data_IF_234265921414
#
_entry.id   IF_234265921414
#
_cell.length_a   1.000
_cell.length_b   1.000
_cell.length_c   1.000
_cell.angle_alpha   90.00
_cell.angle_beta   90.00
_cell.angle_gamma   90.00
#
_symmetry.space_group_name_H-M   'P 1'
#
loop_
_entity.id
_entity.type
_entity.pdbx_description
1 polymer ?
#
# COMPACT_ATOMS: atom_id res chain seq x y z
N UNK A 1 -25.19 -9.89 24.87
CA UNK A 1 -24.23 -10.17 24.51
C UNK A 1 -23.67 -9.11 23.96
N UNK A 2 -22.21 -8.93 23.45
CA UNK A 2 -21.75 -8.20 22.37
C UNK A 2 -22.31 -7.36 21.60
N UNK A 3 -23.02 -6.46 21.59
CA UNK A 3 -23.85 -6.14 20.65
C UNK A 3 -23.24 -4.94 19.71
N UNK A 4 -22.03 -4.64 19.81
CA UNK A 4 -21.35 -3.35 19.43
C UNK A 4 -19.84 -4.01 19.46
N UNK A 5 -19.08 -3.87 18.01
CA UNK A 5 -17.66 -3.74 17.97
C UNK A 5 -16.90 -2.18 17.62
N UNK A 6 -15.43 -2.61 17.93
CA UNK A 6 -14.84 -1.53 17.96
C UNK A 6 -13.47 -2.19 16.66
N UNK A 7 -13.34 -1.17 15.64
CA UNK A 7 -11.99 -2.78 14.92
C UNK A 7 -10.68 -1.18 14.84
N UNK A 8 -9.49 -1.31 15.15
CA UNK A 8 -8.53 -0.36 15.04
C UNK A 8 -7.48 -1.65 14.16
N UNK A 9 -7.29 -0.94 12.94
CA UNK A 9 -6.49 -1.77 11.81
C UNK A 9 -5.04 -0.92 11.80
N UNK A 10 -3.94 -1.52 11.43
CA UNK A 10 -2.68 -1.32 11.94
C UNK A 10 -1.88 -1.69 10.70
N UNK A 11 -0.78 -1.24 10.17
CA UNK A 11 -0.02 -1.84 9.29
C UNK A 11 0.17 -1.30 7.90
N UNK A 12 -0.55 -2.10 7.03
CA UNK A 12 -0.37 -1.90 5.32
C UNK A 12 -1.53 -2.18 5.06
N UNK A 13 -2.27 -1.18 3.48
CA UNK A 13 -3.04 -1.77 2.73
C UNK A 13 -3.79 -3.26 2.65
N UNK A 14 -3.26 -4.54 3.08
CA UNK A 14 -3.82 -5.70 3.03
C UNK A 14 -4.33 -6.08 4.16
N UNK A 15 -3.69 -5.42 5.41
CA UNK A 15 -4.54 -5.44 6.53
C UNK A 15 -5.64 -4.37 6.30
N UNK A 16 -5.93 -3.65 5.62
CA UNK A 16 -7.00 -2.63 5.87
C UNK A 16 -8.28 -3.61 5.05
N UNK A 17 -7.95 -4.17 4.08
CA UNK A 17 -8.70 -5.17 3.12
C UNK A 17 -9.10 -6.46 4.16
N UNK A 18 -8.17 -7.05 5.53
CA UNK A 18 -8.62 -7.95 5.90
C UNK A 18 -9.55 -7.52 7.02
N UNK A 19 -9.54 -6.29 7.78
CA UNK A 19 -10.22 -5.32 8.43
C UNK A 19 -11.74 -5.52 7.90
N UNK A 20 -11.52 -4.68 6.76
CA UNK A 20 -12.73 -4.59 6.16
C UNK A 20 -13.65 -5.52 6.13
N UNK A 21 -13.09 -6.89 5.76
CA UNK A 21 -13.72 -8.05 5.82
C UNK A 21 -14.09 -8.77 6.98
N UNK A 22 -13.11 -8.24 7.81
CA UNK A 22 -13.67 -8.74 9.50
C UNK A 22 -14.89 -8.09 9.92
N UNK A 23 -15.06 -6.79 8.96
CA UNK A 23 -16.20 -5.75 9.66
C UNK A 23 -17.54 -6.46 9.07
N UNK A 24 -17.18 -6.69 7.66
CA UNK A 24 -18.43 -7.32 6.52
C UNK A 24 -19.00 -8.48 7.90
N UNK A 25 -18.11 -9.60 8.21
CA UNK A 25 -18.00 -10.59 8.80
C UNK A 25 -19.12 -10.15 10.18
N UNK A 26 -18.33 -8.88 11.07
CA UNK A 26 -19.20 -8.80 12.32
C UNK A 26 -20.49 -8.58 12.25
N UNK A 27 -20.75 -7.39 11.24
CA UNK A 27 -22.25 -7.41 10.55
C UNK A 27 -22.79 -8.22 10.17
N UNK A 28 -22.73 -9.16 9.58
CA UNK A 28 -23.49 -10.34 9.44
C UNK A 28 -23.59 -10.71 10.59
N UNK A 29 -23.26 -11.04 11.67
CA UNK A 29 -23.34 -11.56 12.44
C UNK A 29 -24.69 -10.76 14.30
N UNK A 30 -24.73 -9.51 13.10
CA UNK A 30 -25.82 -8.54 13.52
C UNK A 30 -25.16 -7.68 14.99
N UNK A 31 -23.67 -7.53 14.46
CA UNK A 31 -22.83 -6.56 15.47
C UNK A 31 -23.27 -5.29 15.02
N UNK A 32 -23.38 -3.82 15.67
CA UNK A 32 -23.08 -2.77 15.31
C UNK A 32 -21.55 -2.22 15.37
N UNK A 33 -21.57 -1.06 14.34
CA UNK A 33 -20.05 -0.27 14.73
C UNK A 33 -20.44 0.43 16.23
N UNK A 34 -19.13 0.93 16.85
CA UNK A 34 -19.04 1.67 17.63
C UNK A 34 -18.92 2.97 17.74
N UNK A 35 -18.96 4.02 17.90
CA UNK A 35 -18.57 5.47 17.94
C UNK A 35 -16.84 5.47 18.44
N UNK A 36 -16.64 4.31 19.05
CA UNK A 36 -15.27 4.85 19.94
C UNK A 36 -15.57 3.29 20.43
N UNK A 37 -14.10 2.78 21.20
CA UNK A 37 -13.12 1.85 21.25
C UNK A 37 -13.81 1.61 23.21
N UNK A 38 -14.04 2.99 23.90
CA UNK A 38 -14.93 2.92 25.09
C UNK A 38 -16.28 2.20 25.47
N UNK A 39 -17.12 2.60 24.32
CA UNK A 39 -18.16 1.72 24.19
C UNK A 39 -18.40 0.87 23.70
N UNK A 40 -17.47 0.25 22.91
CA UNK A 40 -17.91 -0.81 22.21
C UNK A 40 -17.63 -2.12 23.21
N UNK A 41 -18.24 -3.48 22.90
CA UNK A 41 -18.64 -5.04 23.64
C UNK A 41 -17.83 -5.51 23.28
N UNK A 42 -16.38 -5.05 22.10
CA UNK A 42 -15.95 -6.31 21.35
C UNK A 42 -14.89 -5.16 20.73
N UNK A 43 -14.02 -4.95 20.98
CA UNK A 43 -12.39 -4.34 20.76
C UNK A 43 -11.92 -5.16 19.70
N UNK A 44 -11.53 -4.93 18.63
CA UNK A 44 -10.42 -5.85 17.58
C UNK A 44 -9.18 -4.82 17.42
N UNK A 45 -7.96 -5.80 17.67
CA UNK A 45 -6.87 -4.76 16.92
C UNK A 45 -6.36 -5.78 16.04
N UNK A 46 -6.01 -5.45 14.50
CA UNK A 46 -5.43 -5.80 13.59
C UNK A 46 -4.11 -5.21 13.19
N UNK A 47 -3.42 -6.28 13.92
CA UNK A 47 -1.66 -5.92 14.11
C UNK A 47 -0.88 -5.76 12.38
N UNK A 48 0.00 -5.43 12.96
CA UNK A 48 0.96 -5.43 12.06
C UNK A 48 2.34 -6.47 12.35
N UNK A 49 3.20 -7.08 11.86
CA UNK A 49 4.74 -8.09 12.44
C UNK A 49 5.45 -7.54 10.82
N UNK A 50 5.37 -6.29 10.29
CA UNK A 50 6.32 -5.82 9.03
C UNK A 50 7.92 -6.19 9.72
N UNK A 51 8.16 -5.19 10.50
CA UNK A 51 9.41 -4.64 11.06
C UNK A 51 9.10 -4.13 12.58
N UNK A 52 10.31 -4.18 13.30
CA UNK A 52 10.15 -3.93 14.98
C UNK A 52 9.35 -2.54 15.20
N UNK A 53 9.47 -1.20 14.74
CA UNK A 53 8.64 -0.44 14.93
C UNK A 53 7.13 -0.58 14.86
N UNK A 54 6.72 -1.28 13.94
CA UNK A 54 4.92 -1.71 13.64
C UNK A 54 4.89 -2.54 14.53
N UNK A 55 5.63 -3.68 14.99
CA UNK A 55 5.18 -4.74 16.66
C UNK A 55 5.27 -3.77 17.62
N UNK A 56 6.35 -2.83 17.86
CA UNK A 56 6.23 -1.80 19.40
C UNK A 56 4.41 -1.24 19.14
N UNK A 57 4.19 -0.53 18.23
CA UNK A 57 3.09 0.16 17.51
C UNK A 57 1.78 -0.80 17.75
N UNK A 58 1.97 -1.88 17.15
CA UNK A 58 0.67 -2.57 17.57
C UNK A 58 0.18 -3.30 18.73
N UNK A 59 1.64 -3.43 19.86
CA UNK A 59 1.42 -3.35 21.64
C UNK A 59 1.12 -2.61 21.86
N UNK A 60 1.40 -0.97 21.39
CA UNK A 60 1.18 -0.18 22.78
C UNK A 60 0.01 0.03 22.40
N UNK A 61 -0.79 -0.11 21.18
CA UNK A 61 -2.29 0.44 20.84
C UNK A 61 -2.82 -0.43 21.24
N UNK A 62 -2.70 -2.33 21.33
CA UNK A 62 -3.03 -2.74 22.31
C UNK A 62 -3.50 -2.69 23.37
N UNK A 63 -2.75 -2.53 24.16
CA UNK A 63 -2.36 -1.85 25.57
C UNK A 63 -3.75 -0.88 26.26
N UNK A 64 -2.94 0.36 25.08
CA UNK A 64 -3.80 1.81 24.91
C UNK A 64 -4.97 0.79 24.88
N UNK A 65 -5.86 0.42 24.30
CA UNK A 65 -6.94 0.24 24.25
C UNK A 65 -7.61 -1.07 25.43
N UNK A 66 -6.63 -1.77 25.61
CA UNK A 66 -7.08 -2.61 27.09
C UNK A 66 -7.39 -1.76 28.35
N UNK A 67 -6.50 -0.87 28.26
CA UNK A 67 -7.08 0.22 29.21
C UNK A 67 -8.51 1.48 29.05
N UNK A 68 -8.56 1.75 27.43
CA UNK A 68 -9.63 2.42 27.58
C UNK A 68 -11.05 1.90 27.52
N UNK A 69 -10.91 0.05 27.03
CA UNK A 69 -12.30 -0.26 27.17
C UNK A 69 -12.90 -0.36 28.47
N UNK A 70 -14.48 -0.64 27.87
CA UNK A 70 -15.40 -0.62 29.00
C UNK A 70 -15.36 -1.97 29.76
N UNK A 71 -15.75 -1.73 31.06
CA UNK A 71 -15.52 -2.88 32.29
C UNK A 71 -16.15 -4.12 31.60
N UNK A 72 -15.41 -5.50 31.27
CA UNK A 72 -16.47 -6.50 30.16
C UNK A 72 -16.34 -6.45 29.13
N UNK A 73 -15.65 -5.76 28.44
CA UNK A 73 -15.52 -5.79 26.78
C UNK A 73 -14.41 -6.96 26.75
N UNK A 74 -14.27 -7.35 25.18
CA UNK A 74 -13.69 -8.32 24.93
C UNK A 74 -12.58 -8.02 24.50
N UNK A 75 -11.83 -7.91 24.29
CA UNK A 75 -10.57 -7.74 23.52
C UNK A 75 -10.00 -8.69 22.71
N UNK A 76 -9.86 -8.58 21.45
CA UNK A 76 -9.20 -9.60 20.33
C UNK A 76 -7.60 -9.30 19.74
N UNK A 77 -7.14 -9.72 19.11
CA UNK A 77 -6.12 -9.33 18.62
C UNK A 77 -5.94 -10.27 17.62
N UNK A 78 -5.43 -10.02 15.96
CA UNK A 78 -5.64 -10.80 15.24
C UNK A 78 -4.88 -9.70 14.19
N UNK A 79 -4.39 -10.28 13.01
CA UNK A 79 -3.32 -9.72 12.00
C UNK A 79 -2.19 -10.40 11.61
N UNK A 80 -0.78 -10.22 11.24
CA UNK A 80 0.14 -10.73 10.96
C UNK A 80 0.70 -11.58 12.58
N UNK A 81 0.84 -10.03 13.38
CA UNK A 81 1.58 -10.45 14.54
C UNK A 81 0.84 -11.59 15.70
N UNK A 82 -0.15 -11.59 15.38
CA UNK A 82 -1.29 -13.09 15.87
C UNK A 82 -0.79 -14.07 15.38
N UNK A 83 -0.67 -14.10 13.88
CA UNK A 83 -0.28 -15.51 13.13
C UNK A 83 0.79 -15.90 13.26
N UNK A 84 1.75 -14.79 13.54
CA UNK A 84 3.47 -15.00 13.42
C UNK A 84 3.87 -15.01 14.67
N UNK A 85 3.20 -14.80 16.05
CA UNK A 85 3.97 -15.31 17.12
C UNK A 85 2.30 -15.29 18.43
N UNK A 86 1.71 -16.00 17.87
CA UNK A 86 0.32 -16.10 18.74
C UNK A 86 0.72 -16.69 20.38
N UNK A 87 1.69 -17.60 20.21
CA UNK A 87 1.53 -18.29 21.51
C UNK A 87 2.32 -17.36 22.51
N UNK A 88 3.43 -16.50 22.19
CA UNK A 88 4.06 -15.44 22.33
C UNK A 88 3.55 -14.29 23.23
N UNK A 89 2.64 -13.78 22.06
CA UNK A 89 1.55 -12.31 21.99
C UNK A 89 0.70 -12.91 23.26
N UNK A 90 -0.07 -14.39 23.53
CA UNK A 90 -0.75 -14.03 24.37
C UNK A 90 -0.10 -14.81 26.00
N UNK A 91 0.96 -14.74 25.89
CA UNK A 91 1.75 -14.75 27.28
C UNK A 91 2.04 -13.45 27.43
N UNK A 92 2.72 -12.68 26.57
CA UNK A 92 2.64 -11.30 27.09
C UNK A 92 2.15 -10.75 27.13
N UNK A 93 0.54 -10.51 26.71
CA UNK A 93 -0.43 -9.65 26.88
C UNK A 93 -1.60 -10.18 27.37
N UNK A 94 -1.47 -10.72 28.94
CA UNK A 94 -2.53 -11.20 29.89
C UNK A 94 -4.05 -10.64 29.61
N UNK A 95 -4.33 -9.45 29.15
CA UNK A 95 -5.28 -8.20 29.20
C UNK A 95 -6.07 -8.53 28.05
N UNK A 96 -5.67 -9.12 26.39
CA UNK A 96 -6.54 -9.77 25.66
C UNK A 96 -6.38 -11.31 25.67
N UNK A 97 -8.27 -11.00 25.71
CA UNK A 97 -9.15 -12.33 25.40
C UNK A 97 -8.82 -13.16 24.44
N UNK A 98 -8.39 -12.69 23.52
CA UNK A 98 -8.19 -13.81 22.65
C UNK A 98 -7.12 -13.42 21.59
N UNK A 99 -6.07 -13.97 21.02
CA UNK A 99 -5.30 -13.99 19.76
C UNK A 99 -5.46 -14.99 18.53
N UNK A 100 -5.95 -14.04 17.93
CA UNK A 100 -6.94 -15.20 16.76
C UNK A 100 -5.90 -14.79 15.45
N UNK A 101 -5.11 -15.58 14.72
CA UNK A 101 -4.84 -15.70 13.47
C UNK A 101 -5.41 -15.60 11.86
N UNK A 102 -4.99 -15.86 11.01
CA UNK A 102 -6.02 -15.78 9.54
C UNK A 102 -7.25 -16.15 9.53
N UNK A 103 -6.83 -17.88 9.97
CA UNK A 103 -8.10 -18.80 10.56
C UNK A 103 -8.75 -18.81 11.06
N UNK A 104 -8.69 -17.69 12.14
CA UNK A 104 -9.56 -17.85 13.25
C UNK A 104 -10.39 -17.07 13.83
N UNK A 105 -12.02 -17.29 13.45
CA UNK A 105 -12.89 -16.64 13.68
C UNK A 105 -12.68 -15.55 14.72
N UNK A 106 -12.87 -14.07 14.41
CA UNK A 106 -13.05 -13.30 15.51
C UNK A 106 -14.30 -13.26 16.45
N UNK A 107 -14.89 -14.49 16.94
CA UNK A 107 -15.93 -14.69 17.49
C UNK A 107 -16.23 -14.45 18.70
N UNK A 108 -17.91 -14.00 18.59
CA UNK A 108 -18.18 -13.73 20.39
C UNK A 108 -18.57 -15.14 21.00
N UNK A 109 -19.04 -16.17 20.34
CA UNK A 109 -19.23 -17.28 21.20
C UNK A 109 -18.18 -17.72 22.49
N UNK A 110 -18.83 -17.96 23.28
CA UNK A 110 -18.20 -18.62 25.12
C UNK A 110 -17.11 -19.27 24.77
N UNK A 111 -16.03 -19.32 25.53
CA UNK A 111 -15.36 -20.47 24.94
C UNK A 111 -15.29 -21.73 24.49
N UNK A 112 -14.19 -22.04 23.60
CA UNK A 112 -14.21 -23.03 23.23
C UNK A 112 -14.91 -24.09 24.33
N UNK A 113 -15.65 -25.28 24.75
CA UNK A 113 -15.56 -26.57 25.35
C UNK A 113 -14.37 -27.46 24.88
N UNK A 114 -13.93 -28.05 25.70
CA UNK A 114 -13.12 -28.70 25.56
C UNK A 114 -14.01 -30.00 25.37
N UNK A 115 -13.55 -30.72 24.22
CA UNK A 115 -14.53 -31.87 23.20
C UNK A 115 -15.14 -32.27 22.47
N UNK A 116 -15.50 -30.92 21.61
CA UNK A 116 -16.34 -30.67 20.28
C UNK A 116 -15.69 -31.00 18.96
N UNK A 117 -15.49 -31.83 18.39
CA UNK A 117 -15.16 -32.17 17.16
C UNK A 117 -16.14 -31.05 16.28
N UNK A 118 -15.55 -30.46 15.64
CA UNK A 118 -16.15 -28.90 14.45
C UNK A 118 -16.73 -30.51 13.35
N UNK A 119 -17.82 -30.13 12.61
CA UNK A 119 -18.44 -30.93 11.56
C UNK A 119 -17.63 -30.23 10.29
N UNK A 120 -18.03 -31.40 9.27
CA UNK A 120 -16.66 -31.05 8.52
C UNK A 120 -16.67 -30.16 7.30
N UNK A 121 -17.86 -29.14 7.56
CA UNK A 121 -18.65 -28.22 6.48
C UNK A 121 -18.41 -26.87 6.64
N UNK A 122 -18.00 -26.55 8.00
CA UNK A 122 -17.76 -25.14 8.14
C UNK A 122 -16.48 -24.76 7.39
N UNK A 123 -17.05 -23.62 6.74
CA UNK A 123 -16.38 -22.72 5.48
C UNK A 123 -15.23 -22.49 6.33
N UNK A 124 -13.71 -22.68 5.86
CA UNK A 124 -12.59 -22.20 6.54
C UNK A 124 -13.09 -20.65 6.70
N UNK A 125 -12.43 -19.80 7.92
CA UNK A 125 -12.16 -18.66 8.04
C UNK A 125 -11.07 -18.35 7.02
N UNK A 126 -11.78 -17.93 6.04
CA UNK A 126 -10.52 -17.32 4.86
C UNK A 126 -11.11 -15.97 4.53
N UNK A 127 -10.37 -14.74 5.21
CA UNK A 127 -10.09 -13.97 4.81
C UNK A 127 -10.05 -13.44 3.78
N UNK A 128 -9.32 -14.09 2.84
CA UNK A 128 -9.20 -13.68 1.39
C UNK A 128 -10.53 -13.54 0.16
N UNK A 129 -11.62 -14.41 0.92
CA UNK A 129 -12.27 -14.76 0.27
C UNK A 129 -14.12 -14.44 1.05
N UNK A 130 -13.89 -13.47 2.24
CA UNK A 130 -15.11 -12.87 2.78
C UNK A 130 -15.40 -11.74 1.92
N UNK A 131 -16.94 -11.73 2.17
CA UNK A 131 -17.51 -10.34 1.64
C UNK A 131 -17.57 -9.34 2.47
N UNK A 132 -16.96 -7.81 1.97
CA UNK A 132 -16.98 -6.82 3.11
C UNK A 132 -18.24 -5.58 2.87
N UNK A 133 -18.90 -4.77 3.70
CA UNK A 133 -19.34 -3.74 3.03
C UNK A 133 -19.30 -2.81 1.68
N UNK A 134 -19.88 -2.34 1.48
CA UNK A 134 -19.13 -0.63 0.28
C UNK A 134 -18.24 0.25 1.12
N UNK A 135 -17.52 0.43 0.15
CA UNK A 135 -16.98 1.40 0.18
C UNK A 135 -16.97 2.55 0.96
N UNK A 136 -16.41 3.59 2.05
CA UNK A 136 -16.79 4.52 2.67
C UNK A 136 -16.14 5.83 2.00
N UNK A 137 -15.01 5.42 1.28
CA UNK A 137 -14.64 6.15 -0.08
C UNK A 137 -14.57 6.35 -1.13
N UNK A 138 -14.37 7.02 -2.27
CA UNK A 138 -14.47 6.85 -3.51
C UNK A 138 -13.37 6.01 -3.84
N UNK A 139 -12.84 5.58 -3.29
CA UNK A 139 -12.03 4.67 -3.66
C UNK A 139 -11.72 3.20 -2.90
N UNK A 140 -11.14 2.05 -2.74
CA UNK A 140 -10.59 1.11 -2.39
C UNK A 140 -9.48 0.23 -3.02
N UNK A 141 -8.59 -0.44 -1.75
CA UNK A 141 -7.78 -1.52 -1.61
C UNK A 141 -8.44 -2.84 -2.00
N UNK A 142 -8.09 -3.72 -3.13
CA UNK A 142 -8.65 -4.88 -3.47
C UNK A 142 -7.40 -5.95 -3.36
N UNK A 143 -7.70 -6.90 -2.06
CA UNK A 143 -6.55 -8.01 -2.23
C UNK A 143 -6.59 -8.94 -3.27
N UNK A 144 -6.28 -9.21 -4.36
CA UNK A 144 -6.10 -10.10 -5.45
C UNK A 144 -5.93 -11.66 -5.54
N UNK A 145 -4.40 -11.37 -3.95
CA UNK A 145 -3.58 -12.95 -3.82
C UNK A 145 -3.23 -12.70 -2.02
N UNK A 146 -3.18 -13.47 -1.50
CA UNK A 146 -2.27 -13.79 -0.16
C UNK A 146 -0.75 -14.71 -0.34
N UNK A 147 -0.14 -14.15 0.17
CA UNK A 147 1.22 -15.05 0.81
C UNK A 147 1.83 -14.83 -0.41
N UNK A 148 3.20 -15.60 -0.61
CA UNK A 148 4.48 -15.02 -2.22
C UNK A 148 5.64 -16.44 -1.96
N UNK A 149 5.59 -16.60 -3.20
CA UNK A 149 6.63 -17.61 -3.71
C UNK A 149 7.67 -16.82 -3.75
N UNK A 150 8.21 -15.60 -3.50
CA UNK A 150 9.84 -14.93 -3.54
C UNK A 150 10.29 -15.83 -2.18
N UNK A 151 11.27 -15.36 -2.61
CA UNK A 151 12.74 -16.12 -1.27
C UNK A 151 13.57 -15.10 -0.92
N UNK A 152 13.24 -13.52 -1.09
CA UNK A 152 13.69 -12.69 -0.21
C UNK A 152 14.59 -12.24 0.75
N UNK A 153 15.88 -12.31 0.87
CA UNK A 153 16.56 -12.87 2.08
C UNK A 153 16.21 -12.20 3.60
N UNK A 154 15.42 -10.93 3.32
CA UNK A 154 14.87 -10.22 4.10
C UNK A 154 13.60 -10.48 4.78
N UNK A 155 12.81 -11.21 3.98
CA UNK A 155 11.16 -11.81 4.27
C UNK A 155 10.75 -12.70 4.75
N UNK A 156 10.16 -12.21 5.95
CA UNK A 156 9.15 -13.75 6.71
C UNK A 156 8.00 -13.66 6.05
N UNK A 157 7.33 -13.13 5.25
CA UNK A 157 5.75 -13.22 4.75
C UNK A 157 5.72 -14.84 4.38
N UNK A 158 6.25 -15.38 3.59
CA UNK A 158 6.49 -16.90 3.11
C UNK A 158 6.27 -17.81 4.48
N UNK A 159 7.06 -17.46 5.75
CA UNK A 159 6.60 -18.52 6.63
C UNK A 159 5.42 -18.33 7.44
N UNK A 160 4.52 -17.52 7.29
CA UNK A 160 3.25 -17.19 8.67
C UNK A 160 2.39 -16.83 7.58
N UNK A 161 2.25 -16.44 5.90
CA UNK A 161 1.45 -16.26 5.05
C UNK A 161 1.34 -17.09 4.34
N UNK A 162 2.19 -17.94 3.75
CA UNK A 162 2.09 -19.04 3.47
C UNK A 162 2.70 -18.64 2.09
N UNK A 163 2.63 -20.00 0.68
CA UNK A 163 2.57 -19.62 -0.44
C UNK A 163 2.01 -18.61 -1.21
N UNK A 164 1.88 -18.07 -2.33
CA UNK A 164 1.02 -17.70 -3.21
C UNK A 164 -0.45 -18.27 -3.65
N UNK A 165 -1.33 -17.93 -2.93
CA UNK A 165 -2.79 -18.02 -3.39
C UNK A 165 -3.46 -17.54 -3.72
N UNK A 166 -4.21 -17.24 -5.50
CA UNK A 166 -4.80 -15.87 -5.98
C UNK A 166 -6.29 -16.27 -5.84
N UNK A 167 -6.87 -15.39 -5.86
CA UNK A 167 -8.27 -15.03 -5.74
C UNK A 167 -8.64 -15.83 -7.65
N UNK A 168 -9.90 -15.94 -7.65
CA UNK A 168 -10.37 -16.61 -9.00
C UNK A 168 -10.86 -15.37 -9.39
N UNK A 169 -11.09 -14.86 -10.85
CA UNK A 169 -11.27 -13.63 -11.23
C UNK A 169 -12.43 -13.05 -11.13
N UNK A 170 -13.51 -14.18 -11.01
CA UNK A 170 -14.71 -13.47 -11.18
C UNK A 170 -14.83 -13.51 -9.54
N UNK A 171 -14.16 -13.68 -8.44
CA UNK A 171 -14.50 -13.59 -6.97
C UNK A 171 -14.29 -12.02 -6.74
N UNK A 172 -13.24 -11.75 -7.46
CA UNK A 172 -12.32 -10.32 -7.85
C UNK A 172 -13.24 -9.26 -8.34
N UNK A 173 -13.89 -9.37 -9.45
CA UNK A 173 -14.95 -8.60 -10.05
C UNK A 173 -16.24 -8.43 -9.13
N UNK A 174 -16.97 -9.57 -8.60
CA UNK A 174 -17.48 -9.49 -7.86
C UNK A 174 -17.34 -8.64 -6.66
N UNK A 175 -16.74 -8.76 -5.98
CA UNK A 175 -16.30 -7.58 -5.24
C UNK A 175 -15.92 -6.36 -5.38
N UNK A 176 -15.45 -6.34 -6.44
CA UNK A 176 -15.14 -4.75 -7.55
C UNK A 176 -16.26 -4.22 -7.64
N UNK A 177 -17.48 -4.61 -7.46
CA UNK A 177 -18.77 -4.17 -8.04
C UNK A 177 -19.65 -4.26 -6.76
N UNK A 178 -19.41 -4.95 -5.67
CA UNK A 178 -20.23 -4.46 -4.92
C UNK A 178 -19.95 -3.30 -3.85
N UNK A 179 -18.49 -2.73 -4.40
CA UNK A 179 -18.03 -1.73 -3.32
C UNK A 179 -18.47 -0.17 -3.87
N UNK A 180 -18.59 0.23 -5.26
CA UNK A 180 -19.12 1.11 -5.36
C UNK A 180 -18.01 2.63 -5.59
N UNK A 181 -17.16 1.64 -6.01
CA UNK A 181 -15.96 2.86 -5.86
C UNK A 181 -15.47 3.20 -7.46
N UNK A 182 -14.95 4.63 -7.44
CA UNK A 182 -14.28 5.25 -8.91
C UNK A 182 -12.89 4.47 -9.05
N UNK A 183 -11.99 4.28 -7.64
CA UNK A 183 -10.85 4.32 -7.88
C UNK A 183 -10.62 2.53 -7.26
N UNK A 184 -10.17 1.27 -8.28
CA UNK A 184 -9.60 0.37 -7.33
C UNK A 184 -8.13 -0.11 -7.14
N UNK A 185 -7.71 -0.30 -5.65
CA UNK A 185 -5.91 -0.47 -5.62
C UNK A 185 -6.09 -1.57 -5.54
N UNK A 186 -5.56 -2.54 -6.80
CA UNK A 186 -4.75 -4.05 -6.10
C UNK A 186 -3.86 -4.19 -5.85
N UNK A 187 -3.98 -5.20 -4.46
CA UNK A 187 -3.00 -4.91 -3.46
C UNK A 187 -2.55 -6.68 -3.64
N UNK A 188 -1.37 -7.24 -3.63
CA UNK A 188 -0.90 -8.44 -3.12
C UNK A 188 0.79 -8.45 -2.40
N UNK A 189 1.52 -9.76 -1.95
CA UNK A 189 2.56 -9.69 -1.58
C UNK A 189 3.53 -9.54 -2.68
N UNK A 190 2.90 -10.33 -3.96
CA UNK A 190 3.84 -10.17 -5.20
C UNK A 190 2.41 -10.47 -6.17
N UNK A 191 2.60 -9.09 -6.19
CA UNK A 191 1.16 -8.73 -7.20
C UNK A 191 1.12 -8.92 -8.83
N UNK A 192 2.48 -9.16 -9.36
CA UNK A 192 2.65 -9.08 -10.90
C UNK A 192 2.99 -10.83 -11.04
N UNK A 193 2.90 -11.99 -9.87
CA UNK A 193 2.83 -13.04 -10.18
C UNK A 193 1.14 -13.39 -9.76
N UNK A 194 0.36 -12.39 -9.62
CA UNK A 194 -1.14 -13.29 -9.68
C UNK A 194 -1.27 -14.01 -10.63
N UNK A 195 -2.13 -15.44 -9.95
CA UNK A 195 -2.78 -16.26 -11.33
C UNK A 195 -1.73 -17.15 -11.88
N UNK A 196 -0.46 -17.27 -11.39
CA UNK A 196 0.54 -18.27 -11.56
C UNK A 196 0.37 -19.85 -10.67
N UNK A 197 -0.16 -19.37 -9.69
CA UNK A 197 -0.71 -20.44 -9.02
C UNK A 197 -2.28 -21.09 -9.27
N UNK A 198 -2.81 -20.44 -10.51
CA UNK A 198 -3.95 -21.16 -10.97
C UNK A 198 -3.37 -21.48 -12.31
N UNK A 199 -1.95 -21.46 -12.84
CA UNK A 199 -1.95 -22.26 -13.64
C UNK A 199 -2.00 -21.41 -15.05
N UNK A 200 -2.21 -20.02 -14.83
CA UNK A 200 -2.77 -18.54 -15.59
C UNK A 200 -1.42 -17.65 -15.95
N UNK A 201 -0.40 -18.11 -16.05
CA UNK A 201 1.20 -16.86 -15.58
C UNK A 201 0.52 -15.67 -16.68
N UNK A 202 0.62 -14.52 -16.11
CA UNK A 202 0.71 -13.26 -16.60
C UNK A 202 -1.05 -13.00 -16.64
N UNK A 203 -1.97 -13.92 -15.67
CA UNK A 203 -3.55 -13.76 -15.71
C UNK A 203 -3.69 -11.89 -15.17
N UNK A 204 -2.57 -11.88 -14.38
CA UNK A 204 -2.83 -10.17 -14.24
C UNK A 204 -3.04 -9.51 -14.99
N UNK A 205 -2.67 -9.19 -16.31
CA UNK A 205 -2.70 -8.58 -17.02
C UNK A 205 -4.31 -8.16 -17.48
N UNK A 206 -5.18 -9.37 -17.74
CA UNK A 206 -6.28 -9.81 -18.33
C UNK A 206 -7.03 -9.01 -16.84
N UNK A 207 -6.69 -9.62 -15.49
CA UNK A 207 -7.67 -9.09 -14.24
C UNK A 207 -7.37 -7.32 -14.50
N UNK A 208 -6.41 -6.90 -14.48
CA UNK A 208 -6.50 -5.30 -15.00
C UNK A 208 -7.38 -4.97 -15.74
N UNK A 209 -7.23 -5.16 -17.14
CA UNK A 209 -8.73 -5.14 -18.11
C UNK A 209 -9.74 -5.34 -17.42
N UNK A 210 -9.98 -6.22 -17.15
CA UNK A 210 -11.11 -7.06 -16.37
C UNK A 210 -11.64 -5.83 -15.46
N UNK A 211 -11.07 -5.31 -14.45
CA UNK A 211 -11.49 -4.31 -13.41
C UNK A 211 -11.46 -3.07 -14.35
N UNK A 212 -10.32 -2.46 -15.02
CA UNK A 212 -10.63 -1.22 -15.72
C UNK A 212 -12.21 -1.06 -16.73
N UNK A 213 -12.54 -2.03 -17.38
CA UNK A 213 -14.08 -1.67 -17.61
C UNK A 213 -15.41 -1.98 -16.72
N UNK A 214 -14.64 -1.49 -14.96
CA UNK A 214 -16.09 -1.49 -13.82
C UNK A 214 -15.70 -0.45 -13.47
N UNK A 215 -14.35 -0.02 -13.17
CA UNK A 215 -14.11 1.41 -12.54
C UNK A 215 -13.18 2.23 -13.50
N UNK A 216 -13.21 3.51 -13.00
CA UNK A 216 -12.84 4.98 -13.68
C UNK A 216 -11.32 5.02 -13.55
N UNK A 217 -10.60 4.32 -12.41
CA UNK A 217 -9.01 4.61 -12.05
C UNK A 217 -8.47 2.62 -11.72
N UNK A 218 -7.98 2.04 -11.87
CA UNK A 218 -7.11 0.75 -11.40
C UNK A 218 -5.49 1.49 -11.25
N UNK A 219 -5.51 1.11 -10.07
CA UNK A 219 -3.78 1.17 -9.61
C UNK A 219 -3.37 0.13 -8.80
N UNK A 220 -1.94 0.09 -9.24
CA UNK A 220 -1.31 -1.24 -8.65
C UNK A 220 -0.10 -1.24 -7.95
N UNK A 221 -0.03 -1.50 -6.70
CA UNK A 221 0.92 -1.31 -5.72
C UNK A 221 1.62 -2.92 -6.11
N UNK A 222 2.86 -2.62 -5.03
CA UNK A 222 3.70 -4.27 -5.19
C UNK A 222 4.61 -4.84 -6.08
N UNK A 223 4.63 -3.81 -7.16
CA UNK A 223 4.98 -4.57 -8.40
C UNK A 223 6.72 -5.11 -8.15
N UNK A 224 6.41 -6.67 -8.19
CA UNK A 224 8.42 -7.08 -8.62
C UNK A 224 9.09 -6.78 -9.49
N UNK A 225 9.68 -6.18 -9.49
CA UNK A 225 11.07 -5.42 -10.98
C UNK A 225 11.07 -6.44 -11.56
N UNK A 226 11.26 -7.54 -12.07
CA UNK A 226 11.71 -8.60 -12.46
C UNK A 226 10.33 -9.40 -13.47
N UNK A 227 8.98 -8.80 -12.86
CA UNK A 227 8.06 -9.36 -13.56
C UNK A 227 7.15 -8.30 -14.50
N UNK A 228 7.83 -7.04 -14.55
CA UNK A 228 7.79 -5.78 -15.31
C UNK A 228 8.27 -5.87 -16.36
N UNK A 229 7.71 -6.78 -17.09
CA UNK A 229 7.70 -6.83 -18.74
C UNK A 229 7.04 -5.87 -19.75
N UNK A 230 7.01 -5.26 -20.60
CA UNK A 230 6.56 -4.58 -21.63
C UNK A 230 4.85 -4.73 -21.97
N UNK A 231 4.67 -5.61 -21.71
CA UNK A 231 3.20 -6.44 -21.49
C UNK A 231 2.26 -5.64 -20.60
N UNK A 232 3.05 -6.28 -19.12
CA UNK A 232 2.53 -5.67 -18.13
C UNK A 232 2.75 -4.01 -17.83
N UNK A 233 3.73 -3.31 -18.36
CA UNK A 233 3.88 -2.00 -18.78
C UNK A 233 2.64 -1.48 -19.40
N UNK A 234 2.60 -2.00 -20.51
CA UNK A 234 1.23 -1.71 -21.22
C UNK A 234 -0.22 -1.77 -20.76
N UNK A 235 -0.54 -2.90 -20.04
CA UNK A 235 -1.28 -2.43 -19.48
C UNK A 235 -1.86 -1.88 -18.29
N UNK A 236 -0.45 -1.47 -17.59
CA UNK A 236 -0.85 0.08 -16.43
C UNK A 236 -1.19 1.43 -17.61
N UNK A 237 0.03 1.33 -18.33
CA UNK A 237 -0.05 2.70 -19.42
C UNK A 237 -1.85 2.62 -19.74
N UNK A 238 -2.36 1.46 -20.04
CA UNK A 238 -3.63 1.22 -20.74
C UNK A 238 -4.68 1.96 -19.54
N UNK A 239 -4.35 1.85 -18.12
CA UNK A 239 -5.16 2.36 -16.80
C UNK A 239 -5.41 4.11 -16.98
N UNK A 240 -6.21 4.38 -16.51
CA UNK A 240 -6.26 5.70 -16.24
C UNK A 240 -5.16 6.39 -15.37
N UNK A 241 -4.04 5.16 -15.19
CA UNK A 241 -3.63 5.66 -13.49
C UNK A 241 -1.86 5.18 -14.03
N UNK A 242 -1.01 5.61 -14.50
CA UNK A 242 0.17 5.59 -14.86
C UNK A 242 1.01 5.57 -13.67
N UNK A 243 0.96 4.72 -12.81
CA UNK A 243 1.57 4.85 -11.57
C UNK A 243 2.16 3.29 -11.19
N UNK A 244 3.50 3.24 -11.08
CA UNK A 244 4.08 2.28 -10.45
C UNK A 244 5.04 1.70 -9.82
N UNK A 245 3.99 1.47 -8.85
CA UNK A 245 5.04 1.24 -7.48
C UNK A 245 6.24 -0.35 -7.49
N UNK A 246 6.93 0.23 -7.45
CA UNK A 246 8.12 -1.01 -7.93
C UNK A 246 9.41 -1.43 -6.53
N UNK A 247 8.90 -2.24 -6.23
CA UNK A 247 9.90 -2.85 -5.03
C UNK A 247 11.28 -3.02 -5.02
N UNK A 248 12.05 -2.30 -5.53
CA UNK A 248 13.80 -2.18 -5.51
C UNK A 248 14.35 -2.70 -4.73
N UNK A 249 14.03 -2.34 -3.62
CA UNK A 249 14.76 -2.53 -1.45
C UNK A 249 16.16 -2.29 -1.89
N UNK A 250 16.89 -2.17 -3.07
CA UNK A 250 18.15 -1.88 -3.00
C UNK A 250 18.46 -1.53 -4.79
N UNK A 251 19.70 -0.80 -5.00
CA UNK A 251 20.62 -0.76 -6.45
C UNK A 251 21.35 -1.10 -6.69
N UNK A 252 22.84 -1.83 -5.28
CA UNK A 252 23.71 -2.24 -5.63
C UNK A 252 23.44 -3.92 -6.10
N UNK A 253 24.02 -4.29 -7.49
CA UNK A 253 24.32 -5.67 -7.59
C UNK A 253 24.61 -6.84 -6.48
N UNK A 254 25.86 -6.21 -5.65
CA UNK A 254 26.53 -7.28 -4.95
C UNK A 254 25.16 -7.17 -3.78
N UNK A 255 24.79 -6.21 -3.38
CA UNK A 255 23.82 -6.28 -1.88
C UNK A 255 22.61 -6.91 -2.47
N UNK A 256 21.78 -6.56 -3.43
CA UNK A 256 20.61 -7.38 -4.14
C UNK A 256 20.94 -9.03 -4.27
N UNK A 257 22.22 -9.42 -4.49
CA UNK A 257 22.67 -10.58 -4.95
C UNK A 257 22.13 -11.33 -3.24
N UNK A 258 23.30 -10.49 -1.85
CA UNK A 258 22.66 -10.98 -0.96
C UNK A 258 21.25 -10.86 -0.19
N UNK A 259 20.33 -9.96 -0.71
CA UNK A 259 19.28 -9.81 -0.29
C UNK A 259 18.25 -11.08 -1.40
N UNK A 260 19.01 -11.77 -2.09
CA UNK A 260 18.74 -12.94 -2.72
C UNK A 260 17.51 -12.62 -3.84
N UNK A 261 17.77 -11.18 -4.17
CA UNK A 261 17.03 -10.40 -5.11
C UNK A 261 17.08 -10.21 -6.62
N UNK A 262 16.46 -10.49 -7.41
CA UNK A 262 16.98 -9.66 -9.00
C UNK A 262 17.19 -8.31 -9.22
N UNK A 263 17.85 -7.78 -10.46
CA UNK A 263 18.58 -6.83 -10.80
C UNK A 263 19.84 -6.09 -9.91
N UNK A 264 19.80 -4.40 -10.83
CA UNK A 264 20.36 -4.00 -10.32
C UNK A 264 20.11 -2.57 -10.65
N UNK A 265 21.01 -1.34 -10.44
CA UNK A 265 20.63 0.14 -10.42
C UNK A 265 20.38 0.31 -12.02
N UNK A 266 21.74 -0.33 -12.90
CA UNK A 266 21.53 0.13 -14.27
C UNK A 266 20.11 -0.20 -15.06
N UNK A 267 19.97 -2.05 -15.05
CA UNK A 267 18.44 -2.49 -14.90
C UNK A 267 17.56 -1.56 -14.77
N UNK A 268 17.34 -0.91 -13.75
CA UNK A 268 15.86 -0.36 -13.08
C UNK A 268 15.89 1.14 -13.88
N UNK A 269 17.20 1.55 -14.08
CA UNK A 269 17.06 2.87 -14.46
C UNK A 269 16.82 2.65 -16.48
N UNK A 270 16.96 1.74 -17.09
CA UNK A 270 16.77 1.33 -18.27
C UNK A 270 15.07 1.11 -18.12
N UNK A 271 14.79 0.34 -17.46
CA UNK A 271 13.15 0.51 -16.91
C UNK A 271 12.04 1.79 -17.08
N UNK A 272 13.05 2.13 -16.18
CA UNK A 272 12.39 3.36 -15.74
C UNK A 272 12.28 4.50 -16.68
N UNK A 273 13.28 4.55 -17.54
CA UNK A 273 13.66 5.23 -18.89
C UNK A 273 12.89 5.10 -19.75
N UNK A 274 12.82 3.91 -20.00
CA UNK A 274 11.70 3.33 -21.06
C UNK A 274 9.93 3.56 -20.66
N UNK A 275 9.64 3.19 -19.68
CA UNK A 275 8.76 4.07 -19.29
C UNK A 275 7.98 5.15 -19.50
N UNK A 276 9.34 6.03 -19.18
CA UNK A 276 8.80 7.79 -19.33
C UNK A 276 8.95 8.46 -20.60
N UNK A 277 9.84 7.37 -21.53
CA UNK A 277 9.72 7.66 -22.82
C UNK A 277 8.06 7.32 -23.51
N UNK A 278 7.58 6.19 -22.91
CA UNK A 278 6.21 6.11 -23.70
C UNK A 278 5.21 6.60 -22.73
N UNK A 279 5.24 7.18 -21.32
CA UNK A 279 4.48 8.05 -21.02
C UNK A 279 5.35 9.17 -19.96
N UNK A 280 5.58 10.51 -20.40
CA UNK A 280 6.43 11.36 -19.13
C UNK A 280 5.50 11.42 -18.31
N UNK A 281 4.50 11.65 -18.09
CA UNK A 281 3.30 11.65 -16.81
C UNK A 281 3.74 10.45 -16.07
N UNK A 282 4.41 9.52 -16.25
CA UNK A 282 4.25 8.06 -14.72
C UNK A 282 4.51 8.30 -14.36
N UNK A 283 3.93 8.14 -12.81
CA UNK A 283 4.28 8.39 -11.43
C UNK A 283 5.18 6.76 -11.10
N UNK A 284 6.35 7.35 -10.37
CA UNK A 284 7.23 6.20 -9.90
C UNK A 284 7.91 6.24 -8.87
N UNK A 285 7.33 5.12 -7.96
CA UNK A 285 7.71 5.12 -6.28
C UNK A 285 8.34 3.74 -6.25
N UNK A 286 9.08 4.01 -5.20
CA UNK A 286 10.00 2.42 -4.75
C UNK A 286 10.40 2.85 -3.40
N UNK A 287 10.76 1.77 -2.89
CA UNK A 287 10.83 1.34 -1.26
C UNK A 287 12.17 0.27 -0.99
N UNK A 288 13.05 1.17 -0.12
CA UNK A 288 14.33 0.71 -0.20
C UNK A 288 14.90 0.35 0.82
N UNK A 289 15.49 -0.57 1.55
CA UNK A 289 16.23 -1.12 2.91
C UNK A 289 17.58 -0.44 3.06
N UNK A 290 17.54 0.12 3.83
CA UNK A 290 19.30 0.88 4.23
C UNK A 290 19.70 -0.40 5.48
N UNK A 291 20.83 -0.37 5.27
CA UNK A 291 21.72 -1.12 6.44
C UNK A 291 21.63 -2.98 6.22
N UNK A 292 21.50 -3.42 5.42
CA UNK A 292 21.07 -4.77 5.31
C UNK A 292 22.90 -5.41 5.72
N UNK A 293 22.47 -6.34 6.24
CA UNK A 293 24.29 -7.24 6.42
C UNK A 293 25.06 -7.53 5.21
N UNK A 294 25.93 -6.56 5.71
CA UNK A 294 27.49 -6.48 4.65
C UNK A 294 27.20 -5.09 3.23
N UNK A 295 26.31 -3.74 3.91
CA UNK A 295 26.02 -3.11 3.20
C UNK A 295 27.32 -2.56 3.14
N UNK A 296 27.74 -2.09 2.56
CA UNK A 296 29.19 -1.10 1.93
C UNK A 296 28.37 0.89 1.62
N UNK A 297 29.96 1.27 2.34
CA UNK A 297 29.54 3.09 1.62
C UNK A 297 29.54 3.01 0.13
N UNK A 298 30.33 2.17 -0.90
CA UNK A 298 30.26 1.93 -2.51
C UNK A 298 28.78 1.31 -2.74
N UNK A 299 28.36 0.68 -1.96
CA UNK A 299 26.88 0.11 -2.03
C UNK A 299 25.66 1.35 -2.02
N UNK A 300 25.86 1.97 -0.71
CA UNK A 300 25.01 3.77 -0.17
C UNK A 300 25.58 4.81 -1.23
N UNK A 301 26.61 4.77 -1.66
CA UNK A 301 26.84 5.58 -2.93
C UNK A 301 26.18 5.57 -4.03
N UNK A 302 25.74 3.93 -4.35
CA UNK A 302 25.11 3.26 -5.74
C UNK A 302 23.67 4.06 -5.69
N UNK A 303 23.21 4.00 -4.35
CA UNK A 303 22.21 4.28 -4.07
C UNK A 303 21.58 5.94 -3.96
N UNK A 304 22.27 6.51 -3.59
CA UNK A 304 22.62 7.96 -3.91
C UNK A 304 22.12 8.75 -5.15
N UNK A 305 23.35 7.79 -5.96
CA UNK A 305 23.57 8.45 -7.47
C UNK A 305 22.46 7.93 -7.93
N UNK A 306 21.81 6.52 -7.68
CA UNK A 306 20.69 6.23 -8.18
C UNK A 306 19.24 6.93 -7.93
N UNK A 307 19.16 7.29 -7.27
CA UNK A 307 17.97 8.47 -6.93
C UNK A 307 18.12 9.59 -7.42
N UNK A 308 19.21 10.09 -7.64
CA UNK A 308 19.55 11.82 -8.17
C UNK A 308 19.11 11.09 -10.07
N UNK A 309 19.38 10.22 -10.59
CA UNK A 309 19.25 9.57 -12.30
C UNK A 309 18.24 9.11 -12.32
N UNK A 310 17.50 8.33 -11.53
CA UNK A 310 16.18 7.44 -11.22
C UNK A 310 14.56 8.82 -11.08
N UNK A 311 15.21 9.81 -10.06
CA UNK A 311 13.90 11.36 -10.25
C UNK A 311 12.54 10.85 -10.03
N UNK A 312 13.09 9.69 -8.96
CA UNK A 312 11.65 9.00 -8.37
C UNK A 312 10.62 10.17 -8.09
N UNK A 313 8.97 9.62 -8.24
CA UNK A 313 7.84 10.77 -7.63
C UNK A 313 7.80 10.31 -6.11
N UNK A 314 8.21 8.98 -5.39
CA UNK A 314 7.67 8.79 -4.54
C UNK A 314 8.87 7.54 -4.06
N UNK A 315 9.60 7.78 -2.95
CA UNK A 315 11.00 6.66 -2.20
C UNK A 315 10.52 6.27 -0.97
N UNK A 316 10.26 5.42 -0.17
CA UNK A 316 10.03 5.23 1.10
C UNK A 316 11.66 4.74 1.56
N UNK A 317 12.48 4.46 2.55
CA UNK A 317 13.31 4.41 2.78
C UNK A 317 13.23 3.57 4.74
N UNK A 318 13.41 2.11 4.98
CA UNK A 318 13.52 1.63 6.22
C UNK A 318 14.90 1.07 6.30
N UNK A 319 14.88 1.24 7.62
CA UNK A 319 16.10 0.29 8.30
C UNK A 319 15.79 -0.98 8.25
N UNK A 320 16.96 -1.85 8.07
CA UNK A 320 17.37 -3.47 7.92
C UNK A 320 17.10 -3.30 9.33
N UNK A 321 15.48 -4.36 9.45
CA UNK A 321 15.17 -5.09 10.90
C UNK A 321 15.16 -6.45 10.81
N UNK A 322 15.91 -6.95 11.69
CA UNK A 322 16.16 -8.24 11.38
C UNK A 322 15.17 -9.19 11.74
N UNK A 323 14.35 -10.19 10.94
CA UNK A 323 13.51 -10.99 11.26
C UNK A 323 14.13 -12.54 11.66
N UNK A 324 13.64 -12.94 12.70
CA UNK A 324 13.44 -14.76 13.17
C UNK A 324 13.22 -15.75 12.06
N UNK A 325 14.08 -16.24 11.63
CA UNK A 325 13.62 -17.51 10.33
C UNK A 325 14.19 -16.71 9.02
N UNK A 326 14.54 -15.60 8.94
CA UNK A 326 14.83 -14.94 7.64
C UNK A 326 16.30 -15.81 7.31
N UNK A 327 16.69 -15.30 6.00
CA UNK A 327 17.51 -16.09 5.34
C UNK A 327 18.77 -14.49 6.22
N UNK A 328 18.82 -13.28 6.25
CA UNK A 328 19.18 -12.24 6.81
C UNK A 328 19.68 -12.36 7.83
N UNK A 329 18.82 -13.05 8.88
CA UNK A 329 19.16 -13.26 9.99
C UNK A 329 20.09 -13.83 10.80
N UNK A 330 21.16 -14.82 9.57
CA UNK A 330 21.90 -15.64 9.87
C UNK A 330 23.21 -15.05 9.35
N UNK A 331 23.12 -13.79 8.50
CA UNK A 331 24.15 -13.29 7.69
C UNK A 331 25.31 -12.00 8.69
N UNK A 332 26.69 -12.51 8.47
CA UNK A 332 27.40 -11.56 9.36
C UNK A 332 27.61 -10.07 8.26
N UNK A 333 27.93 -9.58 8.90
CA UNK A 333 28.14 -7.92 8.46
C UNK A 333 27.42 -6.84 8.68
N UNK A 334 26.84 -7.00 9.94
CA UNK A 334 25.34 -5.99 10.19
C UNK A 334 26.14 -4.29 10.61
N UNK A 335 25.34 -3.45 9.81
CA UNK A 335 25.23 -2.18 9.95
C UNK A 335 25.21 -1.46 11.69
N UNK A 336 26.27 -0.83 11.84
CA UNK A 336 25.81 -0.70 13.43
C UNK A 336 24.24 0.57 13.41
N UNK A 337 23.28 0.57 14.10
CA UNK A 337 21.74 1.29 14.09
C UNK A 337 22.65 2.82 14.23
N UNK A 338 23.41 3.91 14.10
CA UNK A 338 23.73 5.12 14.03
C UNK A 338 23.88 5.32 12.44
N UNK A 339 24.89 3.96 11.79
CA UNK A 339 24.89 4.83 10.50
C UNK A 339 23.96 4.12 9.50
N UNK A 340 23.06 3.25 10.32
CA UNK A 340 21.30 2.83 9.41
C UNK A 340 20.59 4.47 9.32
N UNK A 341 20.60 5.10 10.80
CA UNK A 341 20.21 6.61 11.04
C UNK A 341 20.95 7.51 9.75
N UNK A 342 22.01 7.23 9.96
CA UNK A 342 22.51 8.66 9.01
C UNK A 342 22.36 8.54 7.11
N UNK A 343 22.82 7.13 7.30
CA UNK A 343 22.34 6.49 5.76
C UNK A 343 20.75 6.82 5.35
N UNK A 344 19.71 6.67 6.21
CA UNK A 344 18.46 7.07 6.22
C UNK A 344 18.51 8.12 6.04
N UNK A 345 18.45 9.35 6.82
CA UNK A 345 18.53 10.80 6.55
C UNK A 345 19.31 11.20 5.11
N UNK A 346 20.01 10.73 5.00
CA UNK A 346 20.65 10.97 3.60
C UNK A 346 19.73 10.57 2.49
N UNK A 347 19.33 9.52 2.61
CA UNK A 347 18.56 9.29 1.68
C UNK A 347 17.35 9.65 1.69
N UNK A 348 16.70 9.97 2.70
CA UNK A 348 15.33 11.11 2.79
C UNK A 348 15.46 12.66 2.47
N UNK A 349 16.33 13.22 3.07
CA UNK A 349 16.27 14.47 2.69
C UNK A 349 16.64 14.69 1.10
N UNK A 350 17.52 13.60 0.32
CA UNK A 350 17.66 13.75 -1.36
C UNK A 350 16.36 13.55 -1.51
N UNK A 351 15.38 12.46 -1.58
CA UNK A 351 14.62 12.36 -1.79
C UNK A 351 13.26 13.44 -1.75
N UNK A 352 13.25 13.75 -0.34
CA UNK A 352 12.24 14.89 0.08
C UNK A 352 12.33 16.18 -1.28
N UNK A 353 13.99 16.50 -1.38
CA UNK A 353 13.95 17.57 -2.60
C UNK A 353 13.62 17.12 -3.85
N UNK A 354 14.12 16.04 -4.58
CA UNK A 354 13.26 15.07 -5.78
C UNK A 354 12.15 15.14 -5.91
N UNK A 355 11.51 15.20 -4.68
CA UNK A 355 9.59 14.87 -4.63
C UNK A 355 9.27 16.51 -4.66
N UNK A 356 9.63 17.77 -3.89
CA UNK A 356 9.31 18.57 -3.50
C UNK A 356 9.72 19.60 -5.30
N UNK A 357 10.82 19.03 -5.91
CA UNK A 357 11.09 19.62 -7.32
C UNK A 357 9.71 18.92 -8.23
N UNK A 358 9.74 17.23 -8.50
CA UNK A 358 8.45 17.18 -9.25
C UNK A 358 7.32 17.56 -8.93
N UNK A 359 6.89 18.13 -7.74
CA UNK A 359 5.88 18.94 -6.93
C UNK A 359 5.33 20.23 -7.68
N UNK A 360 6.27 20.77 -7.57
CA UNK A 360 6.64 22.14 -7.56
C UNK A 360 6.63 21.87 -9.64
N UNK A 361 6.93 21.43 -10.18
CA UNK A 361 6.81 21.44 -11.86
C UNK A 361 5.38 20.93 -12.37
N UNK A 362 4.42 20.97 -11.03
CA UNK A 362 3.44 20.58 -11.09
C UNK A 362 2.41 21.97 -11.26
N UNK A 363 3.34 23.18 -10.58
CA UNK A 363 2.62 24.38 -10.78
C UNK A 363 1.90 24.65 -12.30
N UNK A 364 0.92 25.57 -11.94
CA UNK A 364 0.39 25.84 -13.01
C UNK A 364 -0.25 24.99 -14.21
N UNK A 365 -0.06 23.93 -14.22
CA UNK A 365 -0.72 22.96 -14.82
C UNK A 365 -2.07 22.44 -14.52
N UNK A 366 -2.67 22.12 -15.85
CA UNK A 366 -4.16 21.29 -15.27
C UNK A 366 -4.09 19.56 -14.90
N UNK A 367 -4.46 19.19 -14.55
CA UNK A 367 -4.65 18.38 -13.73
C UNK A 367 -5.76 17.34 -13.11
N UNK A 368 -6.43 16.15 -13.27
CA UNK A 368 -7.43 15.39 -13.10
C UNK A 368 -7.25 14.69 -11.41
N UNK A 369 -8.22 15.21 -10.69
CA UNK A 369 -8.30 14.56 -9.50
C UNK A 369 -9.32 14.07 -8.80
N UNK A 370 -9.47 12.90 -8.56
CA UNK A 370 -10.40 12.47 -7.63
C UNK A 370 -10.54 12.83 -6.62
N UNK A 371 -11.69 13.54 -6.10
CA UNK A 371 -12.16 14.19 -4.64
C UNK A 371 -12.32 13.12 -3.67
N UNK A 372 -11.14 13.09 -2.33
CA UNK A 372 -11.14 11.89 -1.57
C UNK A 372 -11.79 12.18 -0.32
N UNK A 373 -12.38 13.51 -0.12
CA UNK A 373 -12.83 13.77 1.40
C UNK A 373 -13.20 15.47 0.87
N UNK A 374 -13.88 16.07 1.57
CA UNK A 374 -14.32 17.31 1.43
C UNK A 374 -12.85 18.64 1.50
N UNK A 375 -12.73 19.34 0.73
CA UNK A 375 -11.50 19.81 0.00
C UNK A 375 -10.05 19.15 0.04
N UNK A 376 -9.79 17.83 -0.35
CA UNK A 376 -8.86 16.81 -0.08
C UNK A 376 -9.80 15.55 -1.77
N UNK A 377 -8.04 15.85 -2.76
CA UNK A 377 -8.28 14.87 -3.52
C UNK A 377 -7.05 14.40 -4.13
N UNK A 378 -7.04 13.59 -5.39
CA UNK A 378 -5.66 12.91 -5.44
C UNK A 378 -5.96 12.68 -6.82
N UNK A 379 -4.60 13.24 -8.14
CA UNK A 379 -3.83 12.79 -8.80
C UNK A 379 -3.81 10.94 -9.43
N UNK A 380 -3.74 11.03 -10.72
CA UNK A 380 -3.17 9.76 -11.14
C UNK A 380 -1.61 9.12 -10.14
N UNK A 381 -1.08 10.14 -9.58
CA UNK A 381 0.28 10.32 -9.13
C UNK A 381 0.46 9.76 -7.70
N UNK A 382 -0.62 9.97 -7.16
CA UNK A 382 -0.84 9.44 -5.34
C UNK A 382 -1.82 8.81 -5.06
N UNK A 383 -1.04 7.57 -4.34
CA UNK A 383 -1.68 6.55 -4.20
C UNK A 383 -2.22 7.07 -2.61
N UNK A 384 -3.81 6.53 -2.71
CA UNK A 384 -4.30 6.52 -1.38
C UNK A 384 -3.35 6.28 0.05
N UNK A 385 -3.80 7.32 1.06
CA UNK A 385 -2.94 7.07 2.14
C UNK A 385 -1.83 6.88 2.35
N UNK A 386 -0.73 7.06 0.94
CA UNK A 386 0.69 5.93 1.25
C UNK A 386 1.42 7.54 0.65
N UNK A 387 1.11 8.04 -0.33
CA UNK A 387 1.64 9.36 -0.47
C UNK A 387 1.09 10.71 -0.29
N UNK A 388 1.69 11.89 -0.98
CA UNK A 388 0.89 13.21 -0.45
C UNK A 388 -0.99 13.27 -0.53
N UNK A 389 -1.18 14.65 -0.83
CA UNK A 389 -2.60 14.96 -0.95
C UNK A 389 -2.52 16.13 -2.15
N UNK A 390 -3.68 16.57 -2.51
CA UNK A 390 -4.22 17.77 -3.84
C UNK A 390 -5.08 18.24 -2.36
N UNK A 391 -4.72 19.39 -2.15
CA UNK A 391 -5.79 20.35 -1.18
C UNK A 391 -6.34 21.07 -2.43
N UNK A 392 -7.79 21.35 -2.25
CA UNK A 392 -8.63 21.99 -3.04
C UNK A 392 -9.39 22.54 -2.83
N UNK A 393 -9.48 24.17 -3.22
CA UNK A 393 -10.09 24.87 -3.15
C UNK A 393 -11.47 24.99 -3.82
N UNK A 394 -12.58 25.18 -2.87
CA UNK A 394 -13.82 25.13 -3.61
C UNK A 394 -14.87 24.01 -2.74
N UNK A 395 -16.00 24.17 -4.07
CA UNK A 395 -16.86 22.69 -3.41
C UNK A 395 -17.22 21.92 -4.39
N UNK A 396 -16.07 21.29 -4.36
CA UNK A 396 -16.31 19.65 -5.68
C UNK A 396 -17.05 19.11 -4.25
N UNK A 397 -17.54 17.68 -5.30
CA UNK A 397 -18.00 16.86 -4.71
C UNK A 397 -17.62 15.51 -4.48
N UNK A 398 -17.60 14.80 -3.27
CA UNK A 398 -16.75 13.01 -2.92
C UNK A 398 -17.19 12.44 -3.58
N UNK A 399 -16.26 11.90 -4.25
CA UNK A 399 -15.93 11.07 -5.49
C UNK A 399 -16.43 11.63 -7.04
N UNK A 400 -16.09 12.78 -7.24
CA UNK A 400 -16.21 13.84 -8.50
C UNK A 400 -14.69 13.28 -9.06
N UNK A 401 -14.66 13.31 -10.15
CA UNK A 401 -13.36 13.46 -11.03
C UNK A 401 -13.50 14.77 -11.46
N UNK A 402 -12.69 15.44 -11.17
CA UNK A 402 -12.40 16.98 -11.43
C UNK A 402 -11.24 17.88 -12.32
N UNK A 403 -11.37 18.28 -13.13
CA UNK A 403 -9.93 19.27 -13.59
C UNK A 403 -9.97 20.22 -12.80
N UNK A 404 -8.33 20.34 -12.52
CA UNK A 404 -7.70 21.58 -11.52
C UNK A 404 -6.70 22.59 -11.90
N UNK A 405 -6.47 23.42 -11.92
CA UNK A 405 -5.40 23.95 -11.87
C UNK A 405 -4.27 23.95 -10.68
N UNK A 406 -3.16 23.39 -10.43
CA UNK A 406 -2.55 23.60 -9.00
C UNK A 406 -1.85 24.81 -9.28
N UNK A 407 -2.05 25.29 -7.83
CA UNK A 407 -2.13 27.23 -7.59
C UNK A 407 -0.36 26.79 -6.93
N UNK A 408 0.34 25.85 -6.37
CA UNK A 408 0.75 25.94 -5.20
C UNK A 408 1.74 24.30 -4.65
N UNK A 409 2.40 24.46 -3.79
CA UNK A 409 3.34 22.76 -4.05
C UNK A 409 4.03 23.28 -2.48
N UNK A 410 3.41 22.28 -1.28
CA UNK A 410 4.05 22.42 -0.54
C UNK A 410 4.65 20.98 0.47
N UNK A 411 5.98 20.61 -0.19
CA UNK A 411 6.81 19.53 0.12
C UNK A 411 6.12 18.64 -1.22
N UNK A 412 5.16 17.44 -0.28
CA UNK A 412 4.76 16.58 -1.13
C UNK A 412 3.59 16.95 -1.74
N UNK A 413 2.58 17.85 -1.17
CA UNK A 413 1.56 18.14 -0.94
C UNK A 413 1.20 19.06 -2.02
N UNK A 414 0.05 19.34 -3.15
CA UNK A 414 -0.27 20.13 -3.79
C UNK A 414 -1.47 21.13 -3.25
N UNK A 415 -1.50 22.94 -4.11
CA UNK A 415 -2.74 22.79 -3.62
C UNK A 415 -3.47 23.28 -5.07
N UNK A 416 -4.59 23.05 -5.36
CA UNK A 416 -5.37 23.93 -6.62
C UNK A 416 -7.12 24.34 -6.03
N UNK A 417 -7.63 24.60 -7.66
CA UNK A 417 -8.25 25.21 -8.17
C UNK A 417 -9.28 24.89 -8.63
N UNK A 418 -10.85 24.47 -8.41
CA UNK A 418 -11.36 24.36 -9.80
C UNK A 418 -11.79 25.00 -10.70
N UNK A 419 -11.37 24.42 -12.06
CA UNK A 419 -11.62 25.04 -13.37
C UNK A 419 -13.63 25.45 -13.32
N UNK A 420 -13.98 27.00 -12.62
CA UNK A 420 -14.87 27.03 -12.67
C UNK A 420 -15.10 27.29 -14.38
N UNK A 421 -16.48 26.33 -15.48
CA UNK A 421 -16.32 25.93 -16.59
C UNK A 421 -17.17 27.62 -17.07
N UNK A 422 -16.86 28.58 -17.59
CA UNK A 422 -17.31 29.40 -18.46
C UNK A 422 -18.00 28.93 -19.20
N UNK A 423 -19.30 28.86 -18.81
CA UNK A 423 -20.49 28.79 -20.13
C UNK A 423 -20.55 30.15 -20.14
N UNK A 424 -19.92 30.55 -21.54
CA UNK A 424 -20.12 31.08 -23.02
C UNK A 424 -18.68 30.97 -23.74
N UNK A 425 -18.36 30.70 -24.73
CA UNK A 425 -17.38 30.49 -25.51
C UNK A 425 -16.29 31.68 -25.47
N UNK A 426 -14.43 31.41 -25.53
CA UNK A 426 -14.12 32.14 -25.68
C UNK A 426 -13.15 31.22 -27.00
N UNK A 427 -13.05 32.21 -28.83
CA UNK A 427 -12.05 32.05 -29.18
C UNK A 427 -10.57 31.93 -28.58
N UNK A 428 -10.01 30.97 -29.50
CA UNK A 428 -8.95 31.15 -29.32
C UNK A 428 -7.88 32.34 -29.26
N UNK A 429 -7.47 32.75 -28.37
CA UNK A 429 -6.58 33.75 -28.38
C UNK A 429 -5.32 33.20 -28.84
N UNK A 430 -5.08 33.97 -30.19
CA UNK A 430 -3.49 33.81 -30.82
C UNK A 430 -2.14 34.20 -30.22
N UNK A 431 -0.92 33.23 -29.48
CA UNK A 431 -0.04 34.10 -28.96
C UNK A 431 0.78 34.26 -30.14
N UNK A 432 0.96 35.80 -30.26
CA UNK A 432 1.97 36.20 -31.35
C UNK A 432 2.92 36.16 -30.28
N UNK A 433 4.34 35.43 -31.51
CA UNK A 433 5.37 35.59 -31.02
C UNK A 433 6.22 36.76 -31.06
N UNK A 434 6.84 36.44 -29.61
CA UNK A 434 8.15 37.70 -30.12
C UNK A 434 8.95 37.18 -30.20
N UNK A 435 9.84 37.40 -31.43
CA UNK A 435 11.02 37.32 -31.86
C UNK A 435 11.87 38.23 -31.53
N UNK A 436 13.02 37.81 -30.76
CA UNK A 436 13.88 38.48 -30.22
C UNK A 436 15.01 39.29 -31.23
N UNK A 437 14.81 41.05 -31.06
CA UNK A 437 15.41 41.72 -31.92
C UNK A 437 16.96 41.43 -31.70
N UNK A 438 17.45 41.10 -33.23
CA UNK A 438 19.41 41.67 -33.21
C UNK A 438 19.41 42.83 -33.05
N UNK A 439 20.14 43.35 -32.12
CA UNK A 439 21.17 44.30 -32.19
C UNK A 439 22.30 44.52 -32.90
N UNK A 440 22.59 45.64 -34.11
CA UNK A 440 23.67 45.54 -34.51
C UNK A 440 24.70 46.40 -33.67
N UNK A 441 25.81 46.45 -33.54
CA UNK A 441 26.51 47.70 -32.90
C UNK A 441 28.04 46.99 -32.02
#
# INVERSE_FOLDING_TARGET
>A
MPDSYWLTTLGCPKNQVDSDKLVGHLQAQGLAASPSPEQADLVVVNTCAFIEAAREESVDTVLALARARRPGARLVVTGCMAERYGDELARALPEVDLVAGFGVPVALSSKPSAGGVLPPSVSRFDLLELPRPPASAPWAYVKVAEGCDRRCGFCAIPSFRGKQRSREPASVLAEVDALGVREVVLVAQDLASYGRDLGRPRAIIDLIAAVAHEVDRVRLLYLYPSSLDDALVAAVLATEVPYFDLSLQHVSRPLLARMRRWGDGTRFLARIRAIRAREPEAALRSSFIVGYPGETEEDHDQLLAFLEDAQLDWAGFFAYSAEEGTWAAGLDGGVAPGLMAERMDECAELQDRITANRRAELVGRRIEVLVDAPGVGRSHREAPEIDGVVQLAGKLRVGELAQVVVTGSAGPDLEAEAILGSGAGLAPATFDAVAPARAAG
#
